data_IF_375756281003
#
_entry.id   IF_375756281003
#
_cell.length_a   1.000
_cell.length_b   1.000
_cell.length_c   1.000
_cell.angle_alpha   90.00
_cell.angle_beta   90.00
_cell.angle_gamma   90.00
#
_symmetry.space_group_name_H-M   'P 1'
#
loop_
_entity.id
_entity.type
_entity.pdbx_description
1 polymer ?
#
# COMPACT_ATOMS: atom_id res chain seq x y z
N UNK A 1 -10.07 -17.63 5.37
CA UNK A 1 -10.71 -16.86 4.29
C UNK A 1 -10.73 -15.60 4.30
N UNK A 2 -10.10 -14.84 3.07
CA UNK A 2 -10.40 -13.40 3.36
C UNK A 2 -10.81 -12.95 1.87
N UNK A 3 -11.42 -11.37 1.78
CA UNK A 3 -12.13 -10.96 0.92
C UNK A 3 -10.81 -9.79 0.22
N UNK A 4 -10.59 -10.03 -1.00
CA UNK A 4 -9.60 -9.07 -2.20
C UNK A 4 -10.89 -8.25 -2.65
N UNK A 5 -10.01 -7.26 -2.15
CA UNK A 5 -10.72 -6.13 -3.48
C UNK A 5 -10.08 -4.93 -3.95
N UNK A 6 -10.43 -4.50 -5.59
CA UNK A 6 -9.66 -3.69 -5.89
C UNK A 6 -10.51 -2.04 -6.05
N UNK A 7 -10.17 -1.49 -4.91
CA UNK A 7 -11.04 -0.41 -4.86
C UNK A 7 -10.59 1.19 -5.81
N UNK A 8 -9.39 1.06 -6.56
CA UNK A 8 -9.07 2.09 -6.83
C UNK A 8 -8.14 1.43 -8.21
N UNK A 9 -8.05 2.41 -9.18
CA UNK A 9 -7.18 1.91 -10.57
C UNK A 9 -5.23 2.11 -10.40
N UNK A 10 -5.02 1.72 -11.20
CA UNK A 10 -3.23 1.40 -10.81
C UNK A 10 -2.68 3.34 -11.12
N UNK A 11 -1.50 3.14 -10.37
CA UNK A 11 -0.38 4.37 -10.57
C UNK A 11 -0.09 4.04 -12.47
N UNK A 12 -0.26 5.45 -12.91
CA UNK A 12 0.55 5.85 -14.35
C UNK A 12 2.04 6.15 -13.87
N UNK A 13 2.53 5.18 -14.51
CA UNK A 13 3.94 5.28 -14.47
C UNK A 13 4.44 6.50 -14.93
N UNK A 14 4.13 6.78 -16.44
CA UNK A 14 4.66 8.03 -17.19
C UNK A 14 4.14 9.40 -16.55
N UNK A 15 3.46 9.43 -15.44
CA UNK A 15 2.60 10.29 -15.03
C UNK A 15 2.38 10.69 -13.29
N UNK A 16 3.44 11.24 -13.13
CA UNK A 16 3.29 11.68 -11.40
C UNK A 16 1.76 12.11 -10.73
N UNK A 17 1.21 11.19 -10.01
CA UNK A 17 0.21 11.98 -9.02
C UNK A 17 -1.42 11.59 -10.10
N UNK A 18 -1.10 10.41 -11.44
CA UNK A 18 -2.10 9.88 -12.24
C UNK A 18 -2.57 8.55 -11.79
N UNK A 19 -3.46 8.33 -11.60
CA UNK A 19 -4.67 7.20 -11.50
C UNK A 19 -5.24 6.56 -12.77
N UNK A 20 -4.68 5.26 -13.30
CA UNK A 20 -5.91 4.60 -14.63
C UNK A 20 -7.14 4.79 -14.69
N UNK A 21 -7.88 4.45 -13.35
CA UNK A 21 -9.33 4.70 -13.13
C UNK A 21 -9.06 5.38 -11.43
N UNK A 22 -9.92 6.30 -11.70
CA UNK A 22 -10.60 6.70 -10.05
C UNK A 22 -10.63 5.97 -9.37
N UNK A 23 -11.03 6.13 -7.93
CA UNK A 23 -11.27 5.36 -6.92
C UNK A 23 -12.93 5.25 -6.91
N UNK A 24 -13.38 4.11 -6.45
CA UNK A 24 -14.51 3.23 -6.50
C UNK A 24 -15.36 4.95 -5.46
N UNK A 25 -16.83 4.68 -5.53
CA UNK A 25 -17.70 5.35 -4.48
C UNK A 25 -17.47 5.14 -3.14
N UNK A 26 -16.91 6.19 -2.27
CA UNK A 26 -16.66 6.02 -1.18
C UNK A 26 -17.84 5.49 -0.45
N UNK A 27 -19.01 5.46 -0.58
CA UNK A 27 -20.03 4.84 0.20
C UNK A 27 -20.14 3.50 -0.10
N UNK A 28 -20.32 2.79 -1.92
CA UNK A 28 -19.26 1.83 -2.16
C UNK A 28 -18.15 0.89 -1.58
N UNK A 29 -17.44 1.65 -0.75
CA UNK A 29 -16.31 0.67 -0.44
C UNK A 29 -16.58 0.79 0.71
N UNK A 30 -17.42 1.31 1.46
CA UNK A 30 -17.62 0.94 3.19
C UNK A 30 -18.79 0.11 3.25
N UNK A 31 -19.92 -0.04 2.28
CA UNK A 31 -21.06 -0.89 2.11
C UNK A 31 -20.11 -2.50 2.26
N UNK A 32 -19.20 -2.45 0.73
CA UNK A 32 -18.42 -3.84 0.82
C UNK A 32 -17.57 -4.24 1.74
N UNK A 33 -16.43 -3.36 2.43
CA UNK A 33 -16.02 -3.83 3.60
C UNK A 33 -17.06 -4.26 5.03
N UNK A 34 -17.72 -3.30 5.07
CA UNK A 34 -19.22 -3.64 5.95
C UNK A 34 -19.44 -5.18 6.11
N UNK A 35 -20.12 -5.25 4.44
CA UNK A 35 -20.72 -6.61 4.41
C UNK A 35 -19.55 -7.96 4.96
N UNK A 36 -18.61 -7.64 4.20
CA UNK A 36 -17.17 -8.81 4.38
C UNK A 36 -17.39 -8.88 5.97
N UNK A 37 -17.23 -8.23 6.45
CA UNK A 37 -16.60 -8.09 8.01
C UNK A 37 -17.59 -8.49 8.59
N UNK A 38 -19.08 -8.33 8.55
CA UNK A 38 -20.30 -8.73 8.69
C UNK A 38 -20.54 -10.42 8.73
N UNK A 39 -19.64 -10.93 7.51
CA UNK A 39 -20.04 -12.53 7.01
C UNK A 39 -18.66 -12.82 8.17
N UNK A 40 -18.03 -12.63 8.63
CA UNK A 40 -16.45 -12.92 9.14
C UNK A 40 -14.99 -13.30 8.54
N UNK A 41 -15.43 -12.18 7.20
CA UNK A 41 -14.07 -12.10 6.22
C UNK A 41 -12.93 -10.65 6.85
N UNK A 42 -11.94 -11.27 6.33
CA UNK A 42 -10.85 -10.18 6.72
C UNK A 42 -10.39 -9.34 5.47
N UNK A 43 -10.76 -8.32 4.78
CA UNK A 43 -10.48 -7.46 4.07
C UNK A 43 -9.16 -6.58 3.67
N UNK A 44 -8.41 -7.33 2.03
CA UNK A 44 -7.33 -6.18 1.75
C UNK A 44 -7.96 -6.04 0.52
N UNK A 45 -7.28 -4.70 0.57
CA UNK A 45 -7.50 -3.73 -0.65
C UNK A 45 -6.68 -2.96 -1.41
N UNK A 46 -6.87 -3.50 -2.28
CA UNK A 46 -5.70 -2.65 -3.50
C UNK A 46 -6.41 -1.30 -3.47
N UNK A 47 -5.64 -0.36 -2.94
CA UNK A 47 -6.34 0.99 -2.74
C UNK A 47 -4.62 2.17 -3.05
N UNK A 48 -5.52 2.92 -4.58
CA UNK A 48 -4.30 4.17 -4.58
C UNK A 48 -5.09 5.60 -4.56
N UNK A 49 -4.35 6.50 -3.95
CA UNK A 49 -5.10 8.03 -3.93
C UNK A 49 -5.68 8.00 -2.23
N UNK A 50 -5.88 8.89 -1.50
CA UNK A 50 -6.24 9.47 -0.41
C UNK A 50 -7.21 9.43 0.31
N UNK A 51 -8.54 10.05 -0.87
CA UNK A 51 -10.07 10.05 -0.38
C UNK A 51 -10.39 8.50 -0.67
N UNK A 52 -9.72 7.14 -1.35
CA UNK A 52 -9.98 6.02 -1.51
C UNK A 52 -10.00 5.17 -0.12
N UNK A 53 -8.31 5.42 0.28
CA UNK A 53 -7.79 5.04 1.49
C UNK A 53 -8.36 5.54 2.55
N UNK A 54 -8.79 6.63 3.09
CA UNK A 54 -9.75 7.01 4.04
C UNK A 54 -11.18 6.46 3.85
N UNK A 55 -11.62 6.25 2.79
CA UNK A 55 -13.05 5.70 3.23
C UNK A 55 -13.03 4.23 3.82
N UNK A 56 -12.03 3.54 2.83
CA UNK A 56 -11.74 2.24 3.25
C UNK A 56 -11.25 1.90 5.02
N UNK A 57 -10.23 2.89 5.55
CA UNK A 57 -9.90 3.07 6.86
C UNK A 57 -11.46 3.14 7.91
N UNK A 58 -12.48 3.88 7.47
CA UNK A 58 -13.18 4.32 7.75
C UNK A 58 -13.92 2.98 8.71
N UNK A 59 -14.12 2.48 7.55
CA UNK A 59 -14.33 0.81 7.79
C UNK A 59 -13.46 -0.16 8.50
N UNK A 60 -12.46 0.06 8.94
CA UNK A 60 -11.37 -0.63 9.54
C UNK A 60 -10.83 -1.47 8.76
N UNK A 61 -10.47 -1.72 7.22
CA UNK A 61 -10.03 -2.52 6.48
C UNK A 61 -8.37 -2.92 6.89
N UNK A 62 -8.73 -4.42 6.37
CA UNK A 62 -7.29 -5.26 7.51
C UNK A 62 -6.17 -4.35 6.89
N UNK A 63 -5.81 -4.78 5.46
CA UNK A 63 -5.10 -4.03 4.52
C UNK A 63 -4.93 -3.62 3.66
N UNK A 64 -4.14 -2.92 3.24
CA UNK A 64 -3.98 -1.85 2.01
C UNK A 64 -2.71 -1.79 1.25
N UNK A 65 -3.08 -2.53 0.01
CA UNK A 65 -1.87 -2.73 -0.47
C UNK A 65 -1.54 -1.58 -1.66
N UNK A 66 -0.12 -0.94 -1.81
CA UNK A 66 0.39 -0.05 -2.39
C UNK A 66 -0.22 0.64 -1.94
N UNK A 67 -1.21 1.61 -1.68
CA UNK A 67 -1.27 2.32 -1.40
C UNK A 67 -0.62 3.86 -1.83
N UNK A 68 -0.45 4.00 -3.38
CA UNK A 68 0.36 5.57 -3.79
C UNK A 68 -0.43 6.63 -3.73
N UNK A 69 0.49 7.96 -3.84
CA UNK A 69 -0.10 9.22 -3.51
C UNK A 69 -1.09 9.33 -2.12
N UNK A 70 -0.71 9.15 -1.43
CA UNK A 70 -1.60 8.91 0.09
C UNK A 70 -0.83 10.49 0.62
N UNK A 71 -1.72 11.11 1.48
CA UNK A 71 -1.88 12.88 2.08
C UNK A 71 -1.78 12.57 3.44
N UNK A 72 -1.58 13.69 4.35
CA UNK A 72 -1.06 12.95 5.95
C UNK A 72 -2.47 12.57 6.81
N UNK A 73 -3.10 12.91 6.29
CA UNK A 73 -4.76 12.88 6.36
C UNK A 73 -4.91 11.02 6.05
N UNK A 74 -4.85 10.49 5.12
CA UNK A 74 -4.65 9.21 4.93
C UNK A 74 -3.69 8.53 5.56
N UNK A 75 -3.01 8.94 5.84
CA UNK A 75 -1.74 7.75 6.79
C UNK A 75 -2.21 8.23 8.22
N UNK A 76 -2.76 9.27 8.60
CA UNK A 76 -3.33 8.96 10.21
C UNK A 76 -4.39 8.28 10.31
N UNK A 77 -5.34 8.40 9.38
CA UNK A 77 -6.91 7.09 9.02
C UNK A 77 -6.24 6.05 9.10
N UNK A 78 -4.86 5.58 8.22
CA UNK A 78 -4.74 4.04 8.53
C UNK A 78 -4.20 3.89 9.68
N UNK A 79 -3.33 4.73 10.69
CA UNK A 79 -2.60 4.44 12.07
C UNK A 79 -3.42 3.85 12.68
N UNK A 80 -4.67 5.18 12.66
CA UNK A 80 -6.05 5.31 13.89
C UNK A 80 -7.15 3.89 13.92
N UNK A 81 -6.63 3.90 12.05
CA UNK A 81 -7.91 2.23 12.30
C UNK A 81 -6.89 1.32 12.18
N UNK A 82 -5.83 1.10 12.73
CA UNK A 82 -4.66 -0.01 12.82
C UNK A 82 -4.89 -0.93 11.78
N UNK A 83 -4.85 -0.32 10.41
CA UNK A 83 -4.90 -1.25 9.23
C UNK A 83 -3.28 -1.50 8.96
N UNK A 84 -2.75 -2.23 8.61
CA UNK A 84 -1.43 -3.19 8.10
C UNK A 84 -1.23 -2.26 6.39
N UNK A 85 -0.52 -1.70 6.57
CA UNK A 85 -0.06 -1.25 4.77
C UNK A 85 0.90 -2.15 4.32
N UNK A 86 1.03 -2.20 3.20
CA UNK A 86 1.83 -3.01 2.35
C UNK A 86 2.03 -2.43 1.09
N UNK A 87 3.20 -1.52 1.01
CA UNK A 87 3.43 -0.78 0.36
C UNK A 87 3.75 -1.12 -1.02
N UNK A 88 4.52 -2.39 -1.48
CA UNK A 88 5.08 -2.85 -2.89
C UNK A 88 5.51 -1.70 -3.33
N UNK A 89 6.57 -1.23 -2.58
CA UNK A 89 8.27 -0.35 -3.23
C UNK A 89 8.58 -0.96 -4.46
N UNK A 90 8.47 -2.48 -4.55
CA UNK A 90 9.19 -2.94 -5.42
C UNK A 90 8.22 -3.14 -6.82
N UNK A 91 7.04 -2.73 -6.85
CA UNK A 91 6.56 -2.65 -8.33
C UNK A 91 6.82 -1.66 -9.15
N UNK A 92 7.17 -0.32 -8.11
CA UNK A 92 8.22 0.88 -8.86
C UNK A 92 9.80 0.45 -8.91
N UNK A 93 10.15 0.09 -7.48
CA UNK A 93 11.58 -0.09 -7.89
C UNK A 93 12.13 -0.92 -9.04
N UNK A 94 11.66 -1.79 -9.11
CA UNK A 94 11.63 -2.70 -10.35
C UNK A 94 11.73 -1.96 -11.60
N UNK A 95 10.97 -1.10 -12.10
CA UNK A 95 11.18 -0.40 -13.40
C UNK A 95 12.36 0.55 -13.54
N UNK A 96 12.68 1.25 -12.31
CA UNK A 96 14.21 1.55 -12.92
C UNK A 96 15.06 1.23 -13.88
N UNK A 97 15.66 1.87 -14.68
CA UNK A 97 16.51 1.74 -15.58
C UNK A 97 16.11 0.55 -16.81
N UNK A 98 14.68 0.80 -16.63
CA UNK A 98 14.00 -0.61 -17.66
C UNK A 98 14.04 0.11 -18.73
N UNK A 99 13.65 1.05 -19.08
CA UNK A 99 13.62 1.97 -20.36
C UNK A 99 12.02 1.75 -20.94
N UNK A 100 11.13 1.68 -19.75
CA UNK A 100 9.65 0.92 -20.23
C UNK A 100 8.82 2.58 -19.65
N UNK A 101 8.79 2.83 -19.23
CA UNK A 101 8.59 4.27 -18.65
C UNK A 101 9.37 5.32 -18.36
N UNK A 102 9.06 6.76 -18.46
CA UNK A 102 9.73 7.74 -18.01
C UNK A 102 10.48 7.81 -16.67
N UNK A 103 11.71 7.64 -16.84
CA UNK A 103 12.79 7.22 -15.61
C UNK A 103 12.53 8.41 -14.60
N UNK A 104 12.42 9.66 -15.15
CA UNK A 104 12.10 10.91 -13.97
C UNK A 104 10.48 10.76 -13.49
N UNK A 105 9.79 10.29 -13.69
CA UNK A 105 8.44 9.69 -13.36
C UNK A 105 8.70 8.65 -12.42
N UNK A 106 8.91 7.83 -12.79
CA UNK A 106 9.04 6.53 -12.03
C UNK A 106 9.70 6.69 -10.78
N UNK A 107 11.29 7.76 -10.55
CA UNK A 107 11.72 8.35 -9.67
C UNK A 107 10.90 9.06 -8.74
N UNK A 108 10.16 9.60 -8.79
CA UNK A 108 9.26 11.02 -9.06
C UNK A 108 8.38 9.84 -7.70
N UNK A 109 7.92 8.92 -8.19
CA UNK A 109 6.65 8.11 -7.51
C UNK A 109 7.42 7.26 -6.74
N UNK A 110 8.26 6.85 -6.76
CA UNK A 110 9.03 5.48 -5.67
C UNK A 110 9.22 6.93 -4.67
N UNK A 111 9.65 8.03 -4.92
CA UNK A 111 10.64 8.51 -3.77
C UNK A 111 9.39 9.01 -2.87
N UNK A 112 7.93 9.73 -3.45
CA UNK A 112 7.15 9.88 -2.54
C UNK A 112 6.28 8.73 -1.91
N UNK A 113 6.49 7.62 -2.22
CA UNK A 113 5.80 6.40 -1.51
C UNK A 113 6.75 6.11 -0.67
N UNK A 114 8.26 6.12 -0.34
CA UNK A 114 9.22 5.94 0.62
C UNK A 114 8.99 7.32 1.35
N UNK A 115 8.69 8.56 0.89
CA UNK A 115 8.53 9.44 2.01
C UNK A 115 7.22 9.01 2.50
N UNK A 116 5.98 8.56 2.66
CA UNK A 116 5.12 8.01 2.83
C UNK A 116 5.44 7.28 3.87
N UNK A 117 6.41 6.05 3.42
CA UNK A 117 6.37 4.87 4.28
C UNK A 117 7.06 5.49 6.01
N UNK A 118 8.11 6.54 5.20
CA UNK A 118 8.77 6.96 6.54
C UNK A 118 7.82 7.93 7.57
N UNK A 119 6.83 8.41 6.62
CA UNK A 119 5.80 9.24 7.86
C UNK A 119 4.75 8.23 8.54
N UNK A 120 4.56 7.23 8.25
CA UNK A 120 3.54 6.41 8.23
C UNK A 120 4.15 5.45 9.83
N UNK A 121 6.02 5.32 9.96
CA UNK A 121 6.70 4.43 10.36
C UNK A 121 6.48 5.15 11.89
N UNK A 122 6.83 6.98 11.16
CA UNK A 122 6.89 7.94 12.41
C UNK A 122 5.51 8.08 13.15
N UNK A 123 4.22 7.77 12.79
CA UNK A 123 2.83 7.94 13.34
C UNK A 123 2.25 6.78 14.18
N UNK A 124 3.72 5.41 14.07
CA UNK A 124 3.42 4.38 14.48
C UNK A 124 2.66 3.36 13.58
N UNK A 125 2.49 3.53 12.54
CA UNK A 125 1.71 2.81 11.68
C UNK A 125 2.16 1.09 11.51
N UNK A 126 1.47 0.08 11.48
CA UNK A 126 1.80 -1.10 10.65
C UNK A 126 1.66 -1.25 9.90
N UNK A 127 3.35 -1.14 9.33
CA UNK A 127 4.31 -1.78 7.61
C UNK A 127 4.35 -3.63 8.03
N UNK A 128 4.11 -3.90 6.53
CA UNK A 128 3.91 -5.61 6.28
C UNK A 128 4.81 -5.15 5.00
N UNK A 129 5.93 -5.68 4.66
CA UNK A 129 6.77 -6.25 3.67
C UNK A 129 5.52 -7.00 2.59
N UNK A 130 5.71 -6.59 1.35
CA UNK A 130 4.85 -7.76 0.08
C UNK A 130 5.34 -7.20 -1.04
N UNK A 131 5.84 -8.45 -1.81
CA UNK A 131 6.34 -8.03 -3.25
C UNK A 131 5.38 -7.63 -4.33
N UNK A 132 4.18 -8.04 -4.58
CA UNK A 132 3.55 -8.19 -5.47
C UNK A 132 4.12 -9.19 -6.63
N UNK A 133 4.47 -10.12 -6.18
CA UNK A 133 5.63 -11.44 -7.04
C UNK A 133 4.26 -11.29 -8.21
N UNK A 134 5.02 -11.89 -9.44
CA UNK A 134 4.20 -12.57 -10.49
C UNK A 134 3.69 -11.63 -11.74
N UNK A 135 3.45 -10.18 -11.23
CA UNK A 135 3.48 -9.04 -12.27
C UNK A 135 4.78 -8.96 -12.66
N UNK A 136 4.98 -8.89 -14.54
CA UNK A 136 5.55 -8.97 -15.27
C UNK A 136 6.80 -7.52 -14.51
N UNK A 137 6.70 -6.69 -13.53
CA UNK A 137 7.69 -6.12 -13.47
C UNK A 137 8.32 -6.84 -11.81
N UNK A 138 8.16 -7.77 -11.39
CA UNK A 138 8.64 -7.99 -9.94
C UNK A 138 8.59 -9.49 -9.83
N UNK A 139 9.80 -10.08 -10.47
CA UNK A 139 10.15 -11.33 -10.33
C UNK A 139 10.05 -12.12 -9.22
N UNK A 140 9.36 -13.60 -9.10
CA UNK A 140 9.68 -14.42 -7.38
C UNK A 140 10.80 -14.88 -6.91
N UNK A 141 10.96 -14.67 -5.95
CA UNK A 141 11.94 -14.14 -4.84
C UNK A 141 13.47 -13.19 -4.57
N UNK A 142 12.42 -11.76 -5.62
CA UNK A 142 12.71 -10.75 -5.52
C UNK A 142 12.93 -10.34 -3.98
N UNK A 143 14.09 -9.54 -3.81
CA UNK A 143 14.54 -9.13 -2.61
C UNK A 143 14.28 -7.63 -2.42
N UNK A 144 14.08 -6.71 -3.38
CA UNK A 144 13.62 -5.06 -4.02
C UNK A 144 13.39 -4.94 -2.93
N UNK A 145 11.44 -5.24 -2.40
CA UNK A 145 10.88 -4.85 -1.43
C UNK A 145 11.76 -4.09 -0.23
N UNK A 146 12.26 -5.34 0.30
CA UNK A 146 12.86 -5.08 1.51
C UNK A 146 14.14 -3.94 1.69
N UNK A 147 14.93 -4.63 0.61
CA UNK A 147 16.00 -3.43 0.49
C UNK A 147 15.27 -1.98 0.35
N UNK A 148 14.29 -2.00 -0.56
CA UNK A 148 13.46 -0.76 -0.50
C UNK A 148 12.99 0.06 0.74
N UNK A 149 12.26 -1.18 1.36
CA UNK A 149 12.11 -0.68 3.21
C UNK A 149 13.31 -0.19 3.80
N UNK A 150 14.59 -1.21 4.07
CA UNK A 150 15.38 -0.49 4.69
C UNK A 150 15.89 0.23 4.39
N UNK A 151 16.21 0.83 3.07
CA UNK A 151 16.44 2.37 2.48
C UNK A 151 15.64 3.18 3.23
N UNK A 152 14.47 2.95 3.15
CA UNK A 152 13.66 4.02 3.65
C UNK A 152 13.27 4.51 5.50
N UNK A 153 13.50 3.23 5.86
CA UNK A 153 13.09 2.94 7.30
C UNK A 153 14.57 2.56 8.21
N UNK A 154 15.67 2.52 7.71
CA UNK A 154 16.83 2.76 8.13
C UNK A 154 16.86 1.22 9.37
N UNK A 155 17.72 1.33 10.10
CA UNK A 155 18.10 0.46 11.01
C UNK A 155 16.85 0.23 12.11
N UNK A 156 15.69 0.45 11.94
CA UNK A 156 15.00 0.17 13.12
C UNK A 156 13.66 -0.89 11.79
N UNK A 157 14.07 -1.02 10.97
CA UNK A 157 13.47 -1.53 9.48
C UNK A 157 12.60 -2.99 10.01
N UNK A 158 13.72 -4.09 10.65
CA UNK A 158 13.00 -5.02 11.04
C UNK A 158 12.09 -5.03 12.58
N UNK A 159 12.16 -4.04 13.53
CA UNK A 159 11.44 -4.32 14.31
C UNK A 159 10.28 -3.67 14.20
N UNK A 160 10.42 -2.60 13.07
CA UNK A 160 8.69 -2.25 12.17
C UNK A 160 8.02 -3.08 11.23
N UNK A 161 8.90 -3.63 10.67
CA UNK A 161 8.35 -5.03 10.09
C UNK A 161 7.86 -5.65 10.83
N UNK A 162 8.38 -6.54 11.84
CA UNK A 162 7.68 -7.48 13.17
C UNK A 162 6.79 -7.43 13.46
N UNK A 163 6.62 -5.81 13.87
CA UNK A 163 5.54 -5.64 14.27
C UNK A 163 4.07 -5.75 13.33
N UNK A 164 3.82 -5.29 11.85
CA UNK A 164 3.02 -5.33 10.92
C UNK A 164 2.96 -6.72 10.52
N UNK A 165 3.58 -7.85 10.15
CA UNK A 165 4.09 -8.98 9.89
C UNK A 165 2.89 -9.53 11.13
N UNK A 166 2.98 -9.84 12.37
CA UNK A 166 2.51 -10.14 13.66
C UNK A 166 0.89 -9.62 13.58
N UNK A 167 0.36 -8.65 13.10
CA UNK A 167 -0.96 -8.06 12.93
C UNK A 167 -1.57 -9.10 11.69
N UNK A 168 -0.50 -8.91 10.57
CA UNK A 168 -1.54 -9.42 9.21
C UNK A 168 -1.51 -10.88 9.00
N UNK A 169 -0.75 -11.71 9.90
CA UNK A 169 -0.73 -13.09 10.68
C UNK A 169 -2.01 -13.32 11.23
N UNK A 170 -2.54 -12.87 11.99
CA UNK A 170 -3.47 -12.64 12.75
C UNK A 170 -4.49 -12.71 11.93
N UNK A 171 -4.77 -11.72 10.86
CA UNK A 171 -5.77 -11.05 10.19
C UNK A 171 -6.45 -12.08 8.67
N UNK A 172 -5.35 -12.66 8.68
CA UNK A 172 -5.13 -13.66 7.23
C UNK A 172 -4.61 -15.13 7.59
#
# INVERSE_FOLDING_TARGET
>A
DFIKLMISGLMDFDRFGVLTEPGEDSDDIRQAIHIAHAEGFSVMAHANGAETVIAACEEKVDSIEHGAYLNEEALCAMAEAGTVWVPTLSTIGNLRGKGRFREEEVEKILESAMENVRRFAVLGGLIAPGTDAGAWAVPHGSLTEYALLLEALGEDTDAILEKGITVIREKF
#
